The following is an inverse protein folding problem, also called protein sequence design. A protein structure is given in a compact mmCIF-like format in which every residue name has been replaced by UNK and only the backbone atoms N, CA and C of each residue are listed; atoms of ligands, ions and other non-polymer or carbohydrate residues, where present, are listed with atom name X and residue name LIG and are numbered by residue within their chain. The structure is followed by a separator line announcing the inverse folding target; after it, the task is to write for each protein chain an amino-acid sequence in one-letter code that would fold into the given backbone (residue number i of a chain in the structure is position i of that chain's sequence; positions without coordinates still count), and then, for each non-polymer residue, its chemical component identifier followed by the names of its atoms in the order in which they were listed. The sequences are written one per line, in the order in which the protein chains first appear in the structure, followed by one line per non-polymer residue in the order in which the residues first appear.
data_IF_291633233333
#
_entry.id   IF_291633233333
#
_cell.length_a   1.000
_cell.length_b   1.000
_cell.length_c   1.000
_cell.angle_alpha   90.00
_cell.angle_beta   90.00
_cell.angle_gamma   90.00
#
_symmetry.space_group_name_H-M   'P 1'
#
loop_
_entity.id
_entity.type
_entity.pdbx_description
1 polymer ?
#
# COMPACT_ATOMS: atom_id res chain seq x y z
N UNK A 1 2.20 12.49 11.06
CA UNK A 1 1.89 11.67 9.66
C UNK A 1 2.98 11.25 9.07
N UNK A 2 2.91 9.67 9.18
CA UNK A 2 3.72 8.61 8.26
C UNK A 2 3.16 8.71 7.03
N UNK A 3 3.79 8.83 6.21
CA UNK A 3 3.14 8.25 4.97
C UNK A 3 4.25 7.14 4.37
N UNK A 4 3.87 5.84 3.78
CA UNK A 4 4.79 5.21 2.79
C UNK A 4 4.54 5.48 1.07
N UNK A 5 5.83 5.34 0.69
CA UNK A 5 5.82 4.58 -0.71
C UNK A 5 6.24 3.26 -0.88
N UNK A 6 5.21 2.88 -1.24
CA UNK A 6 5.26 1.36 -1.72
C UNK A 6 5.26 0.78 -3.32
N UNK A 7 6.34 0.51 -3.42
CA UNK A 7 6.65 -0.20 -5.26
C UNK A 7 6.84 -1.41 -5.20
N UNK A 8 5.82 -1.99 -6.39
CA UNK A 8 5.97 -3.64 -6.25
C UNK A 8 4.55 -4.06 -5.08
N UNK A 9 3.63 -3.18 -4.75
CA UNK A 9 3.10 -4.15 -4.22
C UNK A 9 1.98 -4.95 -4.62
N UNK A 10 1.52 -5.39 -5.66
CA UNK A 10 1.48 -6.40 -6.23
C UNK A 10 2.13 -7.51 -6.28
N UNK A 11 3.41 -7.16 -6.07
CA UNK A 11 4.48 -8.81 -5.90
C UNK A 11 4.01 -10.01 -4.91
N UNK A 12 5.09 -10.88 -4.40
CA UNK A 12 4.51 -11.94 -3.62
C UNK A 12 4.90 -11.13 -2.21
N UNK A 13 6.36 -10.37 -1.70
CA UNK A 13 6.31 -9.82 -0.71
C UNK A 13 5.78 -8.68 -0.42
N UNK A 14 5.55 -7.76 -1.95
CA UNK A 14 4.92 -6.31 -1.93
C UNK A 14 3.48 -6.34 -1.74
N UNK A 15 2.77 -7.56 -1.86
CA UNK A 15 1.57 -7.85 -1.15
C UNK A 15 1.21 -8.22 0.33
N UNK A 16 2.11 -9.06 0.84
CA UNK A 16 2.38 -9.16 2.40
C UNK A 16 2.14 -8.12 2.66
N UNK A 17 3.28 -7.47 2.92
CA UNK A 17 4.00 -5.89 2.94
C UNK A 17 3.11 -5.24 3.35
N UNK A 18 2.21 -5.02 2.28
CA UNK A 18 1.28 -3.88 1.81
C UNK A 18 -0.44 -4.27 2.93
N UNK A 19 -0.38 -5.88 3.11
CA UNK A 19 -1.35 -5.58 4.22
C UNK A 19 -0.60 -5.64 6.08
N UNK A 20 0.51 -5.64 6.05
CA UNK A 20 0.82 -5.31 7.63
C UNK A 20 1.17 -4.08 7.95
N UNK A 21 1.67 -3.23 6.53
CA UNK A 21 1.36 -1.65 6.53
C UNK A 21 0.23 -0.95 6.86
N UNK A 22 -0.98 -1.52 6.05
CA UNK A 22 -2.71 -0.89 6.50
C UNK A 22 -2.89 -1.78 8.13
N UNK A 23 -2.23 -2.99 8.49
CA UNK A 23 -2.65 -3.14 10.11
C UNK A 23 -1.72 -2.37 11.30
N UNK A 24 -0.44 -1.39 10.62
CA UNK A 24 0.01 -0.76 11.42
C UNK A 24 -0.25 0.30 11.98
N UNK A 25 -1.01 0.87 13.12
CA UNK A 25 -1.10 1.89 13.44
C UNK A 25 -0.65 3.23 13.12
N UNK A 26 0.48 2.98 13.38
CA UNK A 26 1.52 4.19 13.40
C UNK A 26 1.52 4.82 11.32
N UNK A 27 0.77 3.75 10.54
CA UNK A 27 1.02 4.40 9.46
C UNK A 27 -0.24 5.08 9.01
N UNK A 28 -0.17 6.12 8.47
CA UNK A 28 -1.45 6.80 7.90
C UNK A 28 -2.00 6.69 7.00
N UNK A 29 -0.91 6.74 5.93
CA UNK A 29 -1.23 6.49 4.37
C UNK A 29 -0.26 5.81 3.37
N UNK A 30 -1.14 5.05 2.75
CA UNK A 30 0.08 4.22 2.22
C UNK A 30 -0.22 4.69 0.42
N UNK A 31 0.97 4.99 -0.21
CA UNK A 31 1.19 5.35 -1.75
C UNK A 31 1.67 4.09 -2.72
N UNK A 32 0.48 3.42 -3.55
CA UNK A 32 0.87 2.12 -3.86
C UNK A 32 0.45 2.13 -5.44
N UNK A 33 1.80 3.16 -6.39
CA UNK A 33 1.51 3.21 -7.96
C UNK A 33 1.83 1.30 -8.29
N UNK A 34 0.98 1.12 -8.88
CA UNK A 34 1.22 -0.19 -9.74
C UNK A 34 0.98 -0.46 -11.04
N UNK A 35 1.43 -0.94 -11.97
CA UNK A 35 0.62 -1.39 -13.47
C UNK A 35 -0.57 -2.12 -13.51
N UNK A 36 -0.98 -2.86 -12.36
CA UNK A 36 -2.39 -3.27 -12.49
C UNK A 36 -3.27 -2.73 -10.94
N UNK A 37 -4.41 -1.93 -11.27
CA UNK A 37 -5.19 -1.14 -10.00
C UNK A 37 -5.29 -2.60 -9.25
N UNK A 38 -5.14 -2.05 -7.82
CA UNK A 38 -5.33 -2.43 -6.50
C UNK A 38 -6.72 -2.61 -5.88
N UNK A 39 -7.37 -3.15 -5.66
CA UNK A 39 -8.90 -2.96 -4.99
C UNK A 39 -8.87 -2.05 -3.97
N UNK A 40 -9.92 -1.29 -4.02
CA UNK A 40 -10.22 -0.22 -2.74
C UNK A 40 -9.78 -1.06 -1.67
N UNK A 41 -8.93 -0.36 -0.73
CA UNK A 41 -8.43 -0.61 0.74
C UNK A 41 -8.12 0.41 1.41
N UNK A 42 -8.28 0.31 3.03
CA UNK A 42 -7.80 1.58 4.20
C UNK A 42 -6.40 1.24 3.67
N UNK A 43 -6.14 3.27 4.13
CA UNK A 43 -5.30 3.50 4.02
C UNK A 43 -4.50 3.47 2.65
N UNK A 44 -4.66 3.08 1.33
CA UNK A 44 -4.32 2.89 0.15
C UNK A 44 -4.97 4.00 -0.56
N UNK A 45 -3.81 4.80 -1.22
CA UNK A 45 -3.74 5.55 -2.42
C UNK A 45 -2.78 4.66 -4.03
N UNK A 46 -3.84 4.71 -4.81
CA UNK A 46 -3.25 3.74 -6.08
C UNK A 46 -3.41 5.28 -6.79
N UNK A 47 -2.32 5.62 -7.38
CA UNK A 47 -2.45 6.53 -8.46
C UNK A 47 -2.00 5.93 -10.04
N UNK A 48 -3.09 5.97 -10.60
CA UNK A 48 -2.98 4.97 -11.89
C UNK A 48 -2.84 3.59 -11.66
#
# INVERSE_FOLDING_TARGET
MNRVLLTGATGLVGSHLLRLLIEDPRVDEIIAPTRRPLPAMDKVVNPG
#
